data_IF_293392634927
#
_entry.id   IF_293392634927
#
_cell.length_a   1.000
_cell.length_b   1.000
_cell.length_c   1.000
_cell.angle_alpha   90.00
_cell.angle_beta   90.00
_cell.angle_gamma   90.00
#
_symmetry.space_group_name_H-M   'P 1'
#
loop_
_entity.id
_entity.type
_entity.pdbx_description
1 polymer ?
#
# COMPACT_ATOMS: atom_id res chain seq x y z
N UNK A 1 -15.51 2.84 -25.73
CA UNK A 1 -16.84 3.22 -25.90
C UNK A 1 -17.83 3.03 -25.50
N UNK A 2 -17.85 1.64 -24.79
CA UNK A 2 -19.06 1.56 -24.30
C UNK A 2 -19.44 2.25 -22.80
N UNK A 3 -18.60 3.08 -22.77
CA UNK A 3 -18.49 3.96 -21.16
C UNK A 3 -18.75 5.29 -21.70
N UNK A 4 -18.34 5.82 -22.96
CA UNK A 4 -18.53 7.12 -23.00
C UNK A 4 -17.23 7.95 -22.73
N UNK A 5 -16.68 7.27 -22.19
CA UNK A 5 -15.43 8.01 -22.09
C UNK A 5 -14.33 8.37 -23.13
N UNK A 6 -13.91 9.49 -23.48
CA UNK A 6 -12.81 10.03 -24.45
C UNK A 6 -11.29 10.15 -23.32
N UNK A 7 -10.28 9.82 -24.41
CA UNK A 7 -9.04 9.76 -24.62
C UNK A 7 -8.81 11.15 -23.73
N UNK A 8 -7.88 11.14 -22.27
CA UNK A 8 -8.04 11.89 -21.45
C UNK A 8 -8.75 12.81 -20.32
N UNK A 9 -10.31 12.19 -20.95
CA UNK A 9 -11.00 12.59 -19.92
C UNK A 9 -11.47 12.02 -18.25
N UNK A 10 -10.81 10.87 -18.03
CA UNK A 10 -11.01 9.97 -17.04
C UNK A 10 -9.58 11.19 -16.33
N UNK A 11 -10.44 11.38 -14.75
CA UNK A 11 -9.33 12.29 -14.05
C UNK A 11 -7.81 11.09 -13.05
N UNK A 12 -8.66 9.83 -12.83
CA UNK A 12 -7.72 9.45 -12.28
C UNK A 12 -8.05 7.46 -12.90
N UNK A 13 -7.08 6.86 -12.96
CA UNK A 13 -6.70 5.57 -13.31
C UNK A 13 -5.70 4.69 -11.95
N UNK A 14 -6.22 3.82 -11.23
CA UNK A 14 -5.88 3.25 -10.00
C UNK A 14 -5.94 1.50 -10.18
N UNK A 15 -5.27 1.43 -9.82
CA UNK A 15 -5.04 -0.10 -9.61
C UNK A 15 -3.90 -0.90 -8.83
N UNK A 16 -3.85 -2.36 -8.67
CA UNK A 16 -3.12 -2.93 -7.85
C UNK A 16 -2.68 -4.64 -8.94
N UNK A 17 -2.33 -4.22 -10.52
CA UNK A 17 -1.84 -5.56 -10.95
C UNK A 17 -0.90 -6.33 -10.21
N UNK A 18 -1.64 -7.68 -10.36
CA UNK A 18 -0.95 -8.58 -9.37
C UNK A 18 0.39 -9.00 -9.69
N UNK A 19 0.92 -9.20 -9.00
CA UNK A 19 2.23 -9.46 -9.25
C UNK A 19 3.07 -10.44 -8.58
N UNK A 20 2.99 -12.06 -8.97
CA UNK A 20 3.00 -13.23 -8.11
C UNK A 20 4.62 -13.45 -8.36
N UNK A 21 5.33 -13.27 -9.57
CA UNK A 21 6.94 -13.72 -9.45
C UNK A 21 7.41 -12.61 -8.41
N UNK A 22 7.40 -11.55 -8.02
CA UNK A 22 7.65 -11.06 -6.72
C UNK A 22 7.68 -11.27 -5.67
N UNK A 23 6.65 -12.34 -5.32
CA UNK A 23 6.36 -12.50 -4.05
C UNK A 23 7.19 -12.93 -3.14
N UNK A 24 7.89 -12.53 -2.10
CA UNK A 24 8.51 -13.46 -1.30
C UNK A 24 7.80 -14.95 -0.98
N UNK A 25 7.10 -15.10 -1.03
CA UNK A 25 6.21 -16.25 -0.91
C UNK A 25 6.47 -17.15 -2.28
N UNK A 26 6.92 -17.02 -3.16
CA UNK A 26 7.63 -17.39 -3.77
C UNK A 26 8.88 -17.85 -3.94
N UNK A 27 9.58 -19.04 -4.03
CA UNK A 27 11.00 -19.73 -3.77
C UNK A 27 11.65 -18.36 -4.96
N UNK A 28 12.74 -18.37 -4.81
CA UNK A 28 13.17 -17.57 -6.01
C UNK A 28 13.68 -18.24 -7.16
N UNK A 29 13.94 -19.31 -7.32
CA UNK A 29 14.16 -20.57 -8.65
C UNK A 29 12.84 -20.48 -9.18
N UNK A 30 11.53 -20.07 -8.77
CA UNK A 30 10.53 -20.03 -9.85
C UNK A 30 10.07 -18.21 -9.96
N UNK A 31 10.82 -17.26 -9.25
CA UNK A 31 10.60 -15.66 -10.51
C UNK A 31 10.95 -15.95 -11.54
N UNK A 32 10.24 -15.58 -12.45
CA UNK A 32 10.85 -15.46 -13.84
C UNK A 32 10.19 -14.30 -14.49
N UNK A 33 11.46 -13.38 -14.84
CA UNK A 33 10.56 -11.92 -15.51
C UNK A 33 9.75 -11.76 -16.61
N UNK A 34 9.53 -13.20 -17.26
CA UNK A 34 8.65 -13.20 -18.35
C UNK A 34 7.49 -14.53 -17.73
N UNK A 35 7.22 -14.02 -16.53
CA UNK A 35 5.79 -15.02 -16.10
C UNK A 35 4.75 -14.51 -16.57
N UNK A 36 3.90 -15.26 -17.36
CA UNK A 36 2.25 -14.75 -17.87
C UNK A 36 1.61 -13.76 -16.80
N UNK A 37 1.84 -13.82 -14.87
CA UNK A 37 1.20 -13.31 -13.99
C UNK A 37 1.86 -11.58 -14.29
N UNK A 38 2.54 -11.64 -14.62
CA UNK A 38 3.38 -10.16 -14.58
C UNK A 38 2.71 -9.12 -16.10
N UNK A 39 2.46 -10.38 -16.90
CA UNK A 39 1.38 -9.26 -18.00
C UNK A 39 0.81 -8.39 -17.62
N UNK A 40 -0.59 -8.84 -16.58
CA UNK A 40 -1.08 -7.59 -15.94
C UNK A 40 -0.69 -6.16 -15.75
N UNK A 41 0.90 -6.10 -15.36
CA UNK A 41 1.28 -4.71 -15.33
C UNK A 41 1.84 -3.69 -16.29
N UNK A 42 1.73 -4.53 -17.06
CA UNK A 42 1.77 -4.08 -18.88
C UNK A 42 0.40 -4.06 -19.20
N UNK A 43 -0.38 -4.81 -19.30
CA UNK A 43 -1.63 -4.54 -19.21
C UNK A 43 -1.94 -3.19 -19.09
N UNK A 44 -2.07 -3.02 -17.18
CA UNK A 44 -2.07 -1.39 -16.95
C UNK A 44 -1.47 -0.70 -17.44
N UNK A 45 -0.69 -0.85 -17.80
CA UNK A 45 0.32 0.69 -18.62
C UNK A 45 -0.33 0.56 -20.10
N UNK A 46 -0.86 -0.26 -20.78
CA UNK A 46 -1.17 -0.32 -22.46
C UNK A 46 -2.97 0.45 -21.72
N UNK A 47 -3.09 0.47 -20.24
CA UNK A 47 -4.79 0.77 -20.52
C UNK A 47 -4.08 2.56 -19.88
N UNK A 48 -2.91 2.82 -19.48
CA UNK A 48 -2.97 4.07 -19.14
C UNK A 48 -2.22 4.89 -20.92
N UNK A 49 -1.98 3.93 -21.50
CA UNK A 49 -1.04 4.39 -22.51
C UNK A 49 -2.50 5.19 -23.62
N UNK A 50 -3.27 4.37 -23.54
CA UNK A 50 -4.70 4.31 -24.19
C UNK A 50 -5.65 5.01 -23.55
N UNK A 51 -5.75 5.16 -22.25
CA UNK A 51 -7.11 6.06 -22.01
C UNK A 51 -6.47 7.25 -22.00
N UNK A 52 -5.32 7.65 -21.15
CA UNK A 52 -4.16 8.54 -20.86
C UNK A 52 -5.27 9.52 -19.71
N UNK A 53 -4.94 9.22 -18.68
CA UNK A 53 -5.92 9.61 -17.83
C UNK A 53 -5.16 11.19 -17.47
N UNK A 54 -5.49 12.01 -16.28
CA UNK A 54 -4.49 12.94 -15.72
C UNK A 54 -4.07 12.68 -14.34
N UNK A 55 -4.47 11.58 -14.24
CA UNK A 55 -3.38 10.96 -12.65
C UNK A 55 -3.56 9.57 -13.33
N UNK A 56 -2.62 8.38 -12.52
CA UNK A 56 -2.10 7.48 -12.09
C UNK A 56 -1.92 6.86 -11.20
N UNK A 57 -2.45 5.97 -10.47
CA UNK A 57 -2.00 5.05 -9.12
C UNK A 57 -1.94 3.57 -9.21
N UNK A 58 -0.66 3.35 -9.37
CA UNK A 58 -0.45 2.12 -9.36
C UNK A 58 0.22 1.45 -7.60
N UNK A 59 -0.40 0.84 -7.18
CA UNK A 59 -0.09 -0.06 -6.25
C UNK A 59 0.61 -1.77 -6.23
N UNK A 60 1.72 -2.09 -5.68
CA UNK A 60 1.94 -3.22 -5.49
C UNK A 60 3.35 -3.70 -4.20
N UNK A 61 3.98 -5.22 -4.55
CA UNK A 61 4.65 -5.42 -3.26
C UNK A 61 5.68 -4.68 -4.20
N UNK A 62 6.43 -4.28 -2.46
CA UNK A 62 7.67 -3.77 -2.03
C UNK A 62 9.00 -3.83 -2.80
N UNK A 63 8.88 -5.45 -3.05
CA UNK A 63 9.82 -5.93 -3.95
C UNK A 63 10.33 -6.06 -5.61
N UNK A 64 8.68 -5.30 -6.17
CA UNK A 64 9.04 -4.57 -7.31
C UNK A 64 10.31 -3.50 -7.83
N UNK A 65 10.11 -3.05 -6.85
CA UNK A 65 10.60 -1.62 -7.04
C UNK A 65 12.01 -1.83 -7.12
N UNK A 66 12.36 -2.69 -6.26
CA UNK A 66 14.36 -3.21 -6.27
C UNK A 66 14.72 -4.41 -6.61
N UNK A 67 13.53 -5.52 -7.23
CA UNK A 67 13.45 -6.44 -7.82
C UNK A 67 13.99 -6.42 -8.98
N UNK A 68 14.93 -7.66 -9.77
CA UNK A 68 15.17 -7.69 -11.41
C UNK A 68 16.16 -6.99 -11.39
N UNK A 69 16.70 -6.42 -10.83
CA UNK A 69 17.50 -4.96 -10.56
C UNK A 69 16.96 -3.37 -11.53
N UNK A 70 15.31 -3.22 -10.75
CA UNK A 70 14.62 -2.31 -10.94
C UNK A 70 14.25 -2.52 -12.88
N UNK A 71 14.28 -3.85 -12.93
CA UNK A 71 13.52 -3.98 -14.80
C UNK A 71 12.54 -3.22 -15.01
N UNK A 72 11.20 -3.89 -13.93
CA UNK A 72 10.34 -3.22 -13.61
C UNK A 72 9.86 -1.88 -13.60
N UNK A 73 10.89 -1.43 -12.31
CA UNK A 73 10.50 0.41 -12.13
C UNK A 73 10.88 1.41 -13.46
N UNK A 74 12.43 0.39 -14.03
CA UNK A 74 12.63 1.33 -15.12
C UNK A 74 11.61 1.20 -16.39
N UNK A 75 11.18 -0.13 -16.52
CA UNK A 75 9.83 -0.25 -17.47
C UNK A 75 8.73 0.66 -17.23
N UNK A 76 8.12 0.82 -16.05
CA UNK A 76 7.02 1.52 -15.98
C UNK A 76 7.64 3.05 -15.88
N UNK A 77 8.41 3.72 -15.59
CA UNK A 77 8.94 5.04 -15.32
C UNK A 77 9.39 5.42 -17.14
N UNK A 78 10.08 4.42 -17.79
CA UNK A 78 10.23 4.92 -19.28
C UNK A 78 8.83 5.20 -20.34
N UNK A 79 7.96 3.77 -19.85
CA UNK A 79 6.43 4.14 -20.46
C UNK A 79 5.46 5.49 -19.97
N UNK A 80 5.79 5.33 -18.86
CA UNK A 80 5.04 6.28 -18.43
C UNK A 80 5.22 8.28 -18.83
N UNK A 81 6.82 8.00 -18.94
CA UNK A 81 7.20 9.21 -19.23
C UNK A 81 7.38 9.56 -20.67
N UNK A 82 7.30 8.65 -21.23
CA UNK A 82 7.31 8.53 -22.79
C UNK A 82 5.97 8.59 -23.63
N UNK A 83 4.95 8.43 -22.52
CA UNK A 83 2.88 8.77 -22.75
C UNK A 83 3.00 10.15 -22.60
N UNK A 84 4.37 11.16 -21.73
CA UNK A 84 4.33 12.86 -21.17
C UNK A 84 3.81 12.92 -19.68
N UNK A 85 3.63 11.84 -18.88
CA UNK A 85 3.56 11.64 -17.35
C UNK A 85 4.93 12.10 -16.75
N UNK A 86 4.58 12.79 -15.47
CA UNK A 86 6.04 12.95 -14.37
C UNK A 86 5.16 11.82 -13.08
N UNK A 87 6.34 11.19 -13.14
CA UNK A 87 6.15 9.82 -12.20
C UNK A 87 7.36 10.18 -11.14
N UNK A 88 6.60 9.53 -10.04
CA UNK A 88 7.31 9.57 -9.27
C UNK A 88 6.60 8.18 -8.56
N UNK A 89 8.10 7.67 -7.72
CA UNK A 89 7.47 6.23 -6.68
C UNK A 89 7.94 6.31 -5.51
N UNK A 90 7.39 5.33 -4.61
CA UNK A 90 7.99 5.36 -3.15
C UNK A 90 7.69 4.09 -2.48
N UNK A 91 8.37 3.49 -1.68
CA UNK A 91 7.90 2.12 -0.79
C UNK A 91 7.39 3.01 0.56
N UNK A 92 5.81 2.85 0.89
CA UNK A 92 5.40 3.09 2.11
C UNK A 92 5.19 1.94 2.79
N UNK A 93 5.47 2.28 4.40
CA UNK A 93 5.18 1.28 5.33
C UNK A 93 3.96 1.22 5.99
N UNK A 94 3.13 0.76 6.14
CA UNK A 94 1.75 0.65 6.91
C UNK A 94 1.83 1.32 8.14
N UNK A 95 2.81 0.46 9.38
CA UNK A 95 2.89 1.03 10.26
C UNK A 95 3.56 2.62 10.49
N UNK A 96 4.10 3.22 9.60
CA UNK A 96 4.72 4.84 9.60
C UNK A 96 3.35 5.50 9.52
N UNK A 97 1.84 5.07 9.17
CA UNK A 97 0.92 5.66 8.69
C UNK A 97 -0.49 5.38 9.65
N UNK A 98 0.43 4.80 11.17
CA UNK A 98 -0.47 4.38 11.89
C UNK A 98 -1.55 2.96 12.23
N UNK A 99 -1.09 2.03 10.87
CA UNK A 99 -1.54 1.15 11.07
C UNK A 99 -0.51 -0.15 11.67
N UNK A 100 -1.49 -1.01 12.38
CA UNK A 100 -0.66 -1.87 13.09
C UNK A 100 -0.03 -2.90 12.59
N UNK A 101 0.28 -3.06 11.23
CA UNK A 101 0.76 -3.76 10.33
C UNK A 101 2.17 -3.63 9.84
N UNK A 102 3.30 -4.21 9.56
CA UNK A 102 4.14 -3.79 8.62
C UNK A 102 4.45 -4.22 7.57
N UNK A 103 3.31 -3.94 6.91
CA UNK A 103 2.94 -4.33 5.17
C UNK A 103 3.99 -3.00 4.34
N UNK A 104 4.72 -3.13 3.86
CA UNK A 104 5.18 -2.75 2.97
C UNK A 104 4.72 -2.24 1.57
N UNK A 105 4.75 -1.33 0.44
CA UNK A 105 4.06 -1.60 -0.55
C UNK A 105 4.70 -0.40 -1.46
N UNK A 106 5.51 -0.42 -2.98
CA UNK A 106 5.78 0.25 -3.60
C UNK A 106 4.20 1.03 -4.56
N UNK A 107 4.73 2.36 -4.45
CA UNK A 107 3.36 3.00 -5.12
C UNK A 107 4.48 3.69 -6.12
N UNK A 108 3.65 3.71 -7.73
CA UNK A 108 3.55 4.85 -8.56
C UNK A 108 2.16 5.25 -8.68
N UNK A 109 2.86 6.98 -8.71
CA UNK A 109 2.06 8.21 -9.06
C UNK A 109 2.54 9.26 -10.24
N UNK A 110 1.92 8.99 -10.83
CA UNK A 110 1.90 9.47 -11.90
C UNK A 110 1.05 10.91 -12.39
N UNK A 111 1.56 11.85 -13.31
CA UNK A 111 0.54 13.15 -13.43
C UNK A 111 0.79 13.61 -15.04
N UNK A 112 -0.51 14.43 -15.62
CA UNK A 112 -0.06 15.08 -16.98
C UNK A 112 -0.16 16.71 -16.46
N UNK A 113 -0.13 16.60 -15.26
CA UNK A 113 -0.79 18.28 -15.15
C UNK A 113 0.19 19.24 -14.59
N UNK A 114 1.43 19.06 -14.91
CA UNK A 114 2.85 19.52 -14.02
C UNK A 114 3.21 20.25 -13.25
N UNK A 115 2.67 19.19 -12.31
CA UNK A 115 2.81 19.00 -9.92
C UNK A 115 4.02 17.65 -10.37
N UNK A 116 4.61 18.01 -9.20
CA UNK A 116 5.30 16.71 -8.61
C UNK A 116 4.61 15.81 -7.28
N UNK A 117 4.94 15.20 -7.15
CA UNK A 117 4.28 14.09 -6.02
C UNK A 117 5.50 14.35 -4.82
N UNK A 118 5.04 14.33 -3.82
CA UNK A 118 5.61 14.39 -2.38
C UNK A 118 5.24 12.80 -1.63
N UNK A 119 6.97 12.37 -1.61
CA UNK A 119 6.10 11.03 -0.31
C UNK A 119 5.11 11.30 0.87
N UNK A 120 4.09 11.47 1.52
CA UNK A 120 3.22 11.86 2.30
C UNK A 120 4.52 11.73 3.78
N UNK A 121 4.07 12.61 5.03
CA UNK A 121 5.16 12.65 5.83
C UNK A 121 4.76 11.17 6.75
N UNK A 122 5.58 11.12 7.36
CA UNK A 122 5.28 9.96 8.36
C UNK A 122 4.39 10.58 9.80
N UNK A 123 3.30 9.66 9.71
CA UNK A 123 2.69 9.99 10.94
C UNK A 123 2.90 9.18 12.82
N UNK A 124 3.60 8.27 12.07
CA UNK A 124 4.10 7.43 13.50
C UNK A 124 5.80 7.02 13.04
N UNK A 125 6.02 7.27 14.36
CA UNK A 125 7.89 6.38 14.16
C UNK A 125 8.14 5.10 14.70
N UNK A 126 8.59 4.49 14.42
CA UNK A 126 9.55 2.96 15.33
C UNK A 126 9.88 4.23 16.68
N UNK A 127 9.07 2.88 17.78
CA UNK A 127 9.74 3.20 19.03
C UNK A 127 11.10 3.16 19.03
N UNK A 128 11.92 4.45 19.56
CA UNK A 128 13.26 4.68 19.64
C UNK A 128 13.52 3.77 20.99
N UNK A 129 14.73 3.05 20.97
CA UNK A 129 15.45 2.64 21.95
C UNK A 129 16.53 3.80 22.53
N UNK A 130 16.13 4.98 23.09
CA UNK A 130 16.89 6.27 22.88
C UNK A 130 16.71 5.87 24.73
N UNK A 131 18.23 5.89 25.13
CA UNK A 131 18.59 6.08 26.68
C UNK A 131 17.92 6.58 27.59
N UNK A 132 16.94 7.49 27.34
CA UNK A 132 16.28 8.91 27.82
C UNK A 132 15.10 8.42 28.81
N UNK A 133 14.77 7.47 28.30
CA UNK A 133 13.40 6.82 29.04
C UNK A 133 12.47 8.05 28.60
N UNK A 134 12.21 8.20 27.87
CA UNK A 134 10.50 8.87 27.37
C UNK A 134 10.24 8.41 26.58
N UNK A 135 9.11 7.36 27.29
CA UNK A 135 8.36 6.41 27.03
C UNK A 135 7.01 7.10 26.51
N UNK A 136 6.98 8.11 26.26
CA UNK A 136 5.70 9.08 25.99
C UNK A 136 5.73 9.98 24.67
N UNK A 137 6.75 9.12 23.53
CA UNK A 137 6.15 9.83 21.88
C UNK A 137 4.86 9.03 21.46
N UNK A 138 3.75 9.73 21.59
CA UNK A 138 2.52 9.56 21.25
C UNK A 138 2.00 8.84 19.85
N UNK A 139 3.00 9.02 18.77
CA UNK A 139 3.59 8.73 17.52
C UNK A 139 4.43 7.43 17.25
N UNK A 140 4.17 6.68 18.09
CA UNK A 140 5.12 5.72 17.76
C UNK A 140 4.11 4.44 17.38
N UNK A 141 5.00 3.63 16.41
CA UNK A 141 3.99 2.20 15.70
C UNK A 141 3.65 1.36 16.63
N UNK A 142 2.03 1.40 15.91
CA UNK A 142 1.21 0.93 16.49
C UNK A 142 1.33 -0.72 16.76
N UNK A 143 1.49 -1.21 17.79
CA UNK A 143 1.62 -2.84 18.13
C UNK A 143 0.64 -3.71 17.65
N UNK A 144 0.19 -4.63 17.42
CA UNK A 144 -0.69 -5.74 17.36
C UNK A 144 -1.44 -5.90 18.55
N UNK A 145 -0.90 -5.95 19.42
CA UNK A 145 -1.36 -5.98 21.03
C UNK A 145 -2.08 -4.77 21.31
N UNK A 146 -1.14 -3.32 21.15
CA UNK A 146 -1.89 -2.40 21.51
C UNK A 146 -3.34 -2.11 20.45
N UNK A 147 -3.40 -3.04 19.26
CA UNK A 147 -4.87 -2.57 18.63
C UNK A 147 -6.01 -3.86 18.64
N UNK A 148 -5.92 -5.13 19.66
CA UNK A 148 -6.47 -5.94 19.42
C UNK A 148 -6.39 -6.41 20.87
N UNK A 149 -5.60 -6.12 21.84
CA UNK A 149 -5.39 -6.48 23.04
C UNK A 149 -6.45 -6.46 24.25
N UNK A 150 -7.51 -5.72 23.50
CA UNK A 150 -9.16 -5.72 24.18
C UNK A 150 -10.16 -6.67 23.94
N UNK A 151 -9.45 -7.31 22.77
CA UNK A 151 -11.22 -8.04 22.26
C UNK A 151 -10.71 -9.47 23.01
N UNK A 152 -11.60 -10.26 23.20
CA UNK A 152 -11.96 -11.85 23.84
C UNK A 152 -11.23 -12.26 23.10
N UNK A 153 -10.54 -13.57 23.93
CA UNK A 153 -9.71 -14.51 23.62
C UNK A 153 -10.65 -15.34 22.97
N UNK A 154 -9.78 -15.85 21.61
CA UNK A 154 -10.85 -17.24 21.17
C UNK A 154 -10.07 -18.19 20.93
N UNK A 155 -10.68 -19.38 21.35
CA UNK A 155 -10.03 -21.06 21.30
C UNK A 155 -9.76 -21.15 19.69
N UNK A 156 -9.00 -22.26 19.96
CA UNK A 156 -8.83 -22.82 17.94
C UNK A 156 -10.28 -23.12 17.66
N UNK A 157 -10.65 -22.77 16.31
CA UNK A 157 -12.00 -23.38 15.60
C UNK A 157 -13.28 -22.38 16.03
N UNK A 158 -12.67 -21.63 17.00
CA UNK A 158 -14.16 -20.73 17.51
C UNK A 158 -14.24 -19.66 16.55
N UNK A 159 -15.67 -19.15 16.32
CA UNK A 159 -15.81 -18.30 15.04
C UNK A 159 -17.02 -17.75 15.53
N UNK A 160 -17.06 -16.86 16.83
CA UNK A 160 -18.19 -15.98 17.08
C UNK A 160 -18.81 -15.26 16.03
N UNK A 161 -20.04 -15.49 15.55
CA UNK A 161 -20.95 -14.05 14.81
C UNK A 161 -20.69 -12.39 15.89
N UNK A 162 -20.89 -12.46 16.99
CA UNK A 162 -20.99 -11.24 17.70
C UNK A 162 -19.98 -12.13 18.93
N UNK A 163 -19.06 -11.09 19.35
CA UNK A 163 -18.64 -10.85 20.79
C UNK A 163 -18.72 -9.68 21.35
N UNK A 164 -19.01 -9.83 22.82
CA UNK A 164 -18.73 -8.35 23.85
C UNK A 164 -17.18 -8.14 24.08
N UNK A 165 -16.81 -6.99 23.98
CA UNK A 165 -15.30 -6.42 24.73
C UNK A 165 -15.53 -6.86 26.22
N UNK A 166 -14.52 -7.45 26.86
CA UNK A 166 -14.06 -7.88 28.36
C UNK A 166 -13.34 -6.95 28.83
N UNK A 167 -13.41 -5.53 28.35
CA UNK A 167 -12.55 -4.37 29.29
C UNK A 167 -12.87 -2.96 28.20
N UNK A 168 -12.60 -2.38 29.50
CA UNK A 168 -12.54 -0.52 28.33
C UNK A 168 -10.83 -0.58 27.45
N UNK A 169 -11.42 -0.17 26.38
CA UNK A 169 -10.14 0.45 25.75
C UNK A 169 -8.93 1.26 26.74
N UNK A 170 -7.97 0.50 26.39
CA UNK A 170 -6.92 0.45 27.02
C UNK A 170 -5.44 1.82 26.71
N UNK A 171 -6.09 2.06 24.79
CA UNK A 171 -5.77 3.18 24.59
C UNK A 171 -6.04 4.15 23.41
N UNK A 172 -5.72 4.86 22.64
CA UNK A 172 -6.67 6.18 22.22
C UNK A 172 -7.22 4.77 20.33
N UNK A 173 -6.05 4.27 19.81
CA UNK A 173 -6.57 3.32 19.10
C UNK A 173 -7.67 2.74 18.93
N UNK A 174 -7.54 1.98 20.17
CA UNK A 174 -8.95 0.98 20.77
C UNK A 174 -10.30 2.39 20.73
N UNK A 175 -9.95 3.12 21.43
CA UNK A 175 -11.30 3.76 21.99
C UNK A 175 -11.79 4.58 20.57
N UNK A 176 -11.03 4.58 19.29
CA UNK A 176 -11.00 5.15 17.63
C UNK A 176 -11.79 3.99 17.05
N UNK A 177 -11.45 2.89 17.08
CA UNK A 177 -11.78 1.60 16.54
C UNK A 177 -13.47 1.77 17.13
N UNK A 178 -13.58 1.58 18.33
CA UNK A 178 -14.91 1.45 18.90
C UNK A 178 -15.62 2.83 18.33
N UNK A 179 -15.22 3.67 18.63
CA UNK A 179 -16.18 4.89 18.39
C UNK A 179 -16.91 4.82 17.03
N UNK A 180 -16.63 3.94 16.08
CA UNK A 180 -17.47 3.88 14.80
C UNK A 180 -18.00 3.09 14.44
N UNK A 181 -18.34 2.02 15.57
CA UNK A 181 -19.44 0.97 15.66
C UNK A 181 -20.43 1.79 16.76
N UNK A 182 -21.42 2.65 15.76
CA UNK A 182 -22.95 2.75 16.51
C UNK A 182 -22.95 1.11 16.41
N UNK A 183 -24.16 0.79 17.52
CA UNK A 183 -24.87 -0.40 17.65
C UNK A 183 -25.67 -0.87 16.68
#
# INVERSE_FOLDING_TARGET
>A
DKLGINVGDLTLLAGGPPCQGFSKNVPRKFRYLEDEKNQLIRTFLDYCEALQPKMILMENVAEMRSGFDQAYTREIEQRLEEAGYTVHHAVLTAADYGVPQRRRRAFFLANRLGFTFDTPPRTHLPRSTSQDGSLFDDNHHITVWEAIGDLPPLAHGEMPLVSEYICPPANEFQSKMRSGQSV
#
